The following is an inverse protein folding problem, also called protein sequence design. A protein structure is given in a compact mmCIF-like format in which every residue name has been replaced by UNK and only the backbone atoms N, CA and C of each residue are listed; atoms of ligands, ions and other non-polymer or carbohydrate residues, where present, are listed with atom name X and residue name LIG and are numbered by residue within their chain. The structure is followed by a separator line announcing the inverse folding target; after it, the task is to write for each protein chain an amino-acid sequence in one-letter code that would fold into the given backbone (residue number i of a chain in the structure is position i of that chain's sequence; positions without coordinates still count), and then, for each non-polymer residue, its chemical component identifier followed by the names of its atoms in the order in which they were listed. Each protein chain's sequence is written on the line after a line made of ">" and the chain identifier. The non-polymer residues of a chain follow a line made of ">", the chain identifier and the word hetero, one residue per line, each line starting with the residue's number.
data_IF_387413596056
#
_entry.id   IF_387413596056
#
_cell.length_a   1.000
_cell.length_b   1.000
_cell.length_c   1.000
_cell.angle_alpha   90.00
_cell.angle_beta   90.00
_cell.angle_gamma   90.00
#
_symmetry.space_group_name_H-M   'P 1'
#
loop_
_entity.id
_entity.type
_entity.pdbx_description
1 polymer ?
#
# COMPACT_ATOMS: atom_id res chain seq x y z
N UNK A 1 4.67 2.66 -7.56
CA UNK A 1 4.82 2.64 -8.74
C UNK A 1 5.93 1.29 -9.26
N UNK A 2 6.14 1.10 -10.14
CA UNK A 2 7.26 -0.67 -11.22
C UNK A 2 7.88 0.74 -11.06
N UNK A 3 9.14 -0.41 -11.29
CA UNK A 3 10.56 -0.51 -11.90
C UNK A 3 10.99 0.71 -12.48
N UNK A 4 10.13 0.45 -13.91
CA UNK A 4 9.97 1.26 -15.03
C UNK A 4 9.31 2.85 -15.02
N UNK A 5 8.61 2.78 -13.96
CA UNK A 5 7.66 4.11 -14.04
C UNK A 5 9.19 4.84 -12.65
N UNK A 6 9.85 4.48 -12.21
CA UNK A 6 10.37 5.58 -11.33
C UNK A 6 11.73 6.22 -11.82
N UNK A 7 11.86 6.21 -13.46
CA UNK A 7 12.48 6.97 -13.95
C UNK A 7 12.40 7.84 -14.82
N UNK A 8 11.03 7.66 -15.28
CA UNK A 8 10.41 8.96 -16.19
C UNK A 8 9.64 10.07 -14.78
N UNK A 9 9.14 9.34 -13.62
CA UNK A 9 9.16 9.94 -12.47
C UNK A 9 10.14 10.92 -12.06
N UNK A 10 11.51 10.70 -12.00
CA UNK A 10 12.40 11.55 -10.95
C UNK A 10 13.12 12.67 -12.60
N UNK A 11 12.84 12.36 -13.94
CA UNK A 11 13.03 12.77 -14.93
C UNK A 11 11.75 14.12 -14.77
N UNK A 12 10.80 14.12 -14.65
CA UNK A 12 9.60 14.78 -13.99
C UNK A 12 9.39 15.93 -12.87
N UNK A 13 9.79 14.89 -11.81
CA UNK A 13 10.26 15.92 -10.96
C UNK A 13 11.30 16.57 -11.02
N UNK A 14 12.53 16.67 -11.66
CA UNK A 14 13.91 17.26 -12.00
C UNK A 14 13.30 18.39 -13.02
N UNK A 15 12.61 17.94 -13.91
CA UNK A 15 11.76 19.25 -14.94
C UNK A 15 11.09 20.51 -14.34
N UNK A 16 9.80 19.50 -13.69
CA UNK A 16 9.43 20.18 -12.32
C UNK A 16 9.51 21.52 -11.81
N UNK A 17 11.10 20.92 -11.01
CA UNK A 17 11.90 22.06 -10.12
C UNK A 17 12.56 23.50 -10.94
N UNK A 18 13.35 22.90 -12.35
CA UNK A 18 13.39 23.67 -13.46
C UNK A 18 12.65 24.66 -13.70
N UNK A 19 11.25 24.64 -14.26
CA UNK A 19 10.11 24.80 -14.46
C UNK A 19 9.90 25.57 -13.42
N UNK A 20 9.56 25.52 -12.36
CA UNK A 20 9.28 26.15 -11.04
C UNK A 20 10.11 27.20 -10.99
N UNK A 21 11.36 27.32 -11.22
CA UNK A 21 12.56 28.59 -11.23
C UNK A 21 12.37 29.42 -12.26
N UNK A 22 11.56 29.12 -13.20
CA UNK A 22 11.68 29.86 -14.92
C UNK A 22 12.78 29.77 -15.65
N UNK A 23 13.46 28.49 -15.38
CA UNK A 23 14.51 28.52 -16.26
C UNK A 23 13.83 26.95 -17.50
N UNK A 24 14.81 27.69 -18.62
CA UNK A 24 14.18 26.71 -19.61
C UNK A 24 14.38 25.12 -19.27
N UNK A 25 13.57 24.47 -20.04
CA UNK A 25 13.28 22.81 -20.51
C UNK A 25 14.84 22.21 -20.81
N UNK A 26 15.07 21.18 -19.77
CA UNK A 26 15.96 20.09 -20.31
C UNK A 26 15.77 19.52 -21.47
N UNK A 27 16.46 19.22 -22.80
CA UNK A 27 15.85 18.00 -23.78
C UNK A 27 16.11 16.84 -23.53
N UNK A 28 17.21 16.23 -22.31
CA UNK A 28 17.09 14.74 -21.87
C UNK A 28 15.65 14.76 -20.83
N UNK A 29 15.75 15.53 -19.66
CA UNK A 29 14.52 15.68 -19.12
C UNK A 29 13.35 15.85 -19.71
N UNK A 30 13.24 16.15 -20.55
CA UNK A 30 11.80 16.15 -21.72
C UNK A 30 12.04 15.17 -22.70
N UNK A 31 13.12 14.28 -22.69
CA UNK A 31 12.97 12.94 -23.56
C UNK A 31 12.19 11.89 -22.45
N UNK A 32 12.88 12.12 -21.26
CA UNK A 32 13.09 10.99 -20.64
C UNK A 32 11.78 11.17 -19.28
N UNK A 33 11.24 12.13 -19.27
CA UNK A 33 10.20 12.47 -18.50
C UNK A 33 8.84 12.70 -18.80
N UNK A 34 7.80 13.31 -18.12
CA UNK A 34 6.59 14.08 -18.99
C UNK A 34 6.45 15.49 -18.81
N UNK A 35 6.58 15.98 -19.89
CA UNK A 35 6.74 17.62 -20.28
C UNK A 35 5.37 18.13 -19.35
N UNK A 36 4.24 17.71 -19.67
CA UNK A 36 2.87 18.12 -19.46
C UNK A 36 2.73 18.57 -18.27
N UNK A 37 3.11 16.89 -17.13
CA UNK A 37 2.53 16.70 -16.10
C UNK A 37 3.58 17.59 -15.16
N UNK A 38 4.74 17.76 -15.74
CA UNK A 38 6.00 18.75 -15.04
C UNK A 38 5.47 20.52 -14.93
N UNK A 39 4.72 20.87 -16.13
CA UNK A 39 4.39 22.33 -16.45
C UNK A 39 3.46 22.07 -15.27
N UNK A 40 2.25 21.45 -15.15
CA UNK A 40 1.32 21.20 -14.09
C UNK A 40 1.52 21.30 -13.13
N UNK A 41 2.39 20.69 -12.31
CA UNK A 41 3.03 20.69 -10.95
C UNK A 41 3.72 21.88 -10.97
N UNK A 42 4.39 22.41 -11.91
CA UNK A 42 5.33 23.88 -11.37
C UNK A 42 4.63 24.93 -11.70
N UNK A 43 3.02 24.86 -12.53
CA UNK A 43 2.26 26.24 -12.41
C UNK A 43 1.71 26.24 -10.97
N UNK A 44 0.99 24.87 -10.75
CA UNK A 44 0.54 24.81 -9.33
C UNK A 44 1.37 25.17 -7.98
N UNK A 45 2.75 24.84 -7.91
CA UNK A 45 3.85 25.39 -7.19
C UNK A 45 3.97 26.97 -7.07
N UNK A 46 4.39 27.57 -8.51
CA UNK A 46 4.25 28.95 -8.56
C UNK A 46 3.16 29.82 -7.81
N UNK A 47 1.58 28.56 -8.09
CA UNK A 47 0.44 29.45 -7.46
C UNK A 47 0.34 29.68 -5.96
N UNK A 48 0.97 28.43 -5.47
CA UNK A 48 0.82 28.00 -4.11
C UNK A 48 1.79 28.80 -3.19
N UNK A 49 2.69 29.05 -3.96
CA UNK A 49 4.12 29.52 -2.83
C UNK A 49 4.82 30.48 -4.03
N UNK A 50 4.11 31.88 -4.56
CA UNK A 50 4.44 33.05 -5.25
C UNK A 50 5.04 34.16 -5.15
N UNK A 51 6.05 33.23 -3.46
CA UNK A 51 7.28 34.36 -3.26
C UNK A 51 8.57 33.20 -3.02
N UNK A 52 8.16 32.26 -3.69
CA UNK A 52 9.48 30.92 -3.48
C UNK A 52 10.47 31.68 -3.91
N UNK A 53 11.87 31.52 -3.23
CA UNK A 53 13.30 31.91 -3.75
C UNK A 53 13.16 30.52 -4.71
N UNK A 54 13.42 29.72 -4.52
CA UNK A 54 14.08 28.80 -5.14
C UNK A 54 12.87 27.43 -5.24
N UNK A 55 13.15 26.21 -6.19
CA UNK A 55 12.76 24.71 -6.51
C UNK A 55 13.82 23.96 -6.46
N UNK A 56 14.10 23.04 -5.14
CA UNK A 56 14.91 22.15 -5.94
C UNK A 56 14.60 20.69 -5.63
N UNK A 57 15.39 19.60 -6.54
CA UNK A 57 14.77 18.64 -6.73
C UNK A 57 15.79 17.76 -5.03
N UNK A 58 15.32 17.17 -4.67
CA UNK A 58 15.49 16.42 -3.17
C UNK A 58 15.36 14.61 -3.81
N UNK A 59 14.23 14.12 -4.50
CA UNK A 59 14.04 12.76 -4.30
C UNK A 59 15.13 12.24 -4.94
N UNK A 60 15.00 10.43 -4.28
CA UNK A 60 16.26 9.65 -4.09
C UNK A 60 17.91 9.84 -3.29
N UNK A 61 17.42 11.12 -2.51
CA UNK A 61 18.00 10.81 -1.15
C UNK A 61 17.37 10.48 0.18
N UNK A 62 18.21 9.07 0.55
CA UNK A 62 17.58 9.14 1.87
C UNK A 62 16.88 10.21 2.98
N UNK A 63 17.48 10.93 2.95
CA UNK A 63 17.60 12.13 3.51
C UNK A 63 16.35 13.40 3.52
N UNK A 64 15.65 13.04 2.47
CA UNK A 64 14.91 14.24 2.10
C UNK A 64 13.34 13.83 2.77
N UNK A 65 12.67 14.11 3.26
CA UNK A 65 10.98 14.20 3.56
C UNK A 65 10.50 13.97 2.28
N UNK A 66 10.70 14.65 1.32
CA UNK A 66 9.67 14.81 -0.30
C UNK A 66 11.06 14.97 -1.51
N UNK A 67 10.21 14.47 -2.46
CA UNK A 67 10.92 14.64 -3.93
C UNK A 67 11.58 15.87 -4.32
N UNK A 68 10.29 17.18 -3.56
CA UNK A 68 10.73 18.61 -4.06
C UNK A 68 11.33 19.52 -2.54
N UNK A 69 11.63 20.59 -3.03
CA UNK A 69 11.99 21.32 -1.65
C UNK A 69 11.42 22.95 -2.39
N UNK A 70 10.47 23.68 -1.59
CA UNK A 70 10.17 24.88 -1.91
C UNK A 70 10.93 25.65 -1.16
N UNK A 71 12.05 26.38 -0.91
CA UNK A 71 12.39 28.01 -0.70
C UNK A 71 11.38 28.55 -0.56
N UNK A 72 11.28 29.20 0.51
CA UNK A 72 11.03 30.37 0.90
C UNK A 72 11.78 31.22 1.68
N UNK A 73 11.15 32.72 2.01
CA UNK A 73 11.47 33.73 2.94
C UNK A 73 11.28 33.29 4.66
N UNK A 74 10.18 32.58 4.39
CA UNK A 74 10.03 32.09 5.93
C UNK A 74 10.12 30.51 6.30
N UNK A 75 10.65 29.93 4.96
CA UNK A 75 11.83 28.14 5.23
C UNK A 75 11.56 27.74 4.06
N UNK A 76 11.97 26.15 4.55
CA UNK A 76 11.22 24.90 3.36
C UNK A 76 10.46 24.62 3.22
N UNK A 77 9.93 24.45 2.64
CA UNK A 77 8.54 23.12 2.43
C UNK A 77 9.13 22.26 1.48
N UNK A 78 8.73 21.43 2.12
CA UNK A 78 8.78 19.91 1.14
C UNK A 78 7.93 19.55 0.70
N UNK A 79 8.12 18.79 -0.48
CA UNK A 79 6.72 18.26 -1.39
C UNK A 79 7.30 16.99 -2.17
N UNK A 80 6.26 16.29 -1.65
CA UNK A 80 5.76 14.82 -2.15
C UNK A 80 5.05 15.02 -3.21
N UNK A 81 5.72 14.77 -4.43
CA UNK A 81 4.84 14.21 -5.86
C UNK A 81 4.55 12.98 -6.19
N UNK A 82 3.45 13.00 -5.97
CA UNK A 82 2.66 11.46 -6.48
C UNK A 82 1.95 11.13 -7.88
N UNK A 83 2.16 10.93 -8.99
CA UNK A 83 1.93 10.54 -10.33
C UNK A 83 0.76 9.45 -10.75
N UNK A 84 -0.64 9.15 -10.00
CA UNK A 84 -1.78 8.81 -10.35
C UNK A 84 -2.42 8.49 -11.30
N UNK A 85 -3.01 7.11 -11.79
CA UNK A 85 -3.98 7.16 -12.49
C UNK A 85 -5.44 7.21 -12.34
N UNK A 86 -5.57 7.32 -11.25
CA UNK A 86 -6.62 7.13 -10.17
C UNK A 86 -6.94 7.30 -8.79
N UNK A 87 -7.63 7.68 -8.01
CA UNK A 87 -6.97 7.49 -6.28
C UNK A 87 -6.42 6.08 -6.05
N UNK A 88 -5.11 6.28 -5.17
CA UNK A 88 -4.44 5.13 -4.62
C UNK A 88 -3.93 4.89 -2.86
N UNK A 89 -3.62 3.13 -3.06
CA UNK A 89 -3.47 3.08 -1.89
C UNK A 89 -2.56 4.29 -1.02
N UNK A 90 -2.33 4.51 -0.09
CA UNK A 90 -1.39 5.63 0.58
C UNK A 90 -0.19 4.97 0.65
N UNK A 91 0.05 3.46 1.15
CA UNK A 91 0.82 2.94 1.12
C UNK A 91 0.69 1.96 0.46
N UNK A 92 1.68 0.61 0.04
CA UNK A 92 1.21 -0.41 -0.05
C UNK A 92 2.92 -1.48 0.92
N UNK A 93 2.64 -1.92 1.90
CA UNK A 93 3.60 -2.70 2.72
C UNK A 93 4.04 -4.11 3.14
N UNK A 94 4.66 -4.89 3.82
CA UNK A 94 5.00 -6.57 3.75
C UNK A 94 3.52 -6.92 4.63
N UNK A 95 3.55 -8.27 4.58
CA UNK A 95 2.52 -8.71 5.25
C UNK A 95 2.84 -8.34 6.50
N UNK A 96 3.66 -8.51 6.88
CA UNK A 96 4.56 -8.73 8.76
C UNK A 96 4.23 -7.11 9.40
N UNK A 97 3.86 -6.21 8.74
CA UNK A 97 4.51 -4.44 8.79
C UNK A 97 3.67 -4.13 10.56
N UNK A 98 2.53 -4.68 10.75
CA UNK A 98 1.69 -4.88 11.70
C UNK A 98 2.34 -4.90 12.99
N UNK A 99 3.32 -5.91 13.25
CA UNK A 99 4.23 -6.39 13.94
C UNK A 99 5.85 -6.29 14.33
N UNK A 100 6.38 -6.25 12.82
CA UNK A 100 7.75 -4.98 12.26
C UNK A 100 7.90 -4.30 13.18
N UNK A 101 7.15 -3.28 13.07
CA UNK A 101 6.85 -1.68 14.17
C UNK A 101 6.35 -2.23 15.26
N UNK A 102 6.45 -2.95 16.07
CA UNK A 102 6.08 -3.66 17.44
C UNK A 102 4.91 -2.96 18.04
N UNK A 103 3.79 -2.19 16.90
CA UNK A 103 2.69 -2.08 17.19
C UNK A 103 1.62 -2.92 18.13
N UNK A 104 1.84 -4.01 18.14
CA UNK A 104 1.78 -5.23 19.18
C UNK A 104 2.80 -5.70 19.56
N UNK A 105 2.52 -6.02 21.29
CA UNK A 105 3.58 -6.25 21.91
C UNK A 105 3.87 -8.07 21.93
N UNK A 106 4.81 -8.31 21.43
CA UNK A 106 5.57 -9.99 21.33
C UNK A 106 4.38 -10.74 20.55
N UNK A 107 3.55 -10.39 19.61
CA UNK A 107 2.78 -10.53 18.52
C UNK A 107 3.65 -11.44 17.74
N UNK A 108 3.57 -12.76 17.34
CA UNK A 108 3.82 -13.34 15.95
C UNK A 108 3.51 -12.56 14.49
N UNK A 109 4.54 -12.36 13.97
CA UNK A 109 4.30 -11.78 12.73
C UNK A 109 3.13 -13.04 11.87
N UNK A 110 2.92 -11.97 10.53
CA UNK A 110 1.78 -13.15 9.94
C UNK A 110 2.37 -14.23 9.12
N UNK A 111 3.83 -13.93 8.45
CA UNK A 111 4.49 -15.15 7.86
C UNK A 111 4.80 -16.34 8.82
N UNK A 112 5.35 -15.82 10.03
CA UNK A 112 5.44 -16.82 10.83
C UNK A 112 5.04 -17.81 11.52
N UNK A 113 3.60 -16.99 11.75
CA UNK A 113 2.07 -17.64 12.41
C UNK A 113 1.67 -18.53 10.87
N UNK A 114 1.59 -18.13 10.04
CA UNK A 114 1.27 -19.22 8.52
C UNK A 114 2.28 -20.38 8.76
N UNK A 115 3.33 -20.38 8.89
CA UNK A 115 4.05 -21.48 9.21
C UNK A 115 4.04 -22.03 10.41
N UNK A 116 3.39 -21.21 11.50
CA UNK A 116 3.38 -22.11 12.76
C UNK A 116 1.98 -23.07 12.42
N UNK A 117 1.15 -22.55 11.82
CA UNK A 117 -0.14 -23.68 11.21
C UNK A 117 -0.27 -24.29 10.33
N UNK A 118 1.40 -24.46 9.98
CA UNK A 118 1.18 -25.06 8.45
C UNK A 118 0.34 -24.82 7.77
N UNK A 119 -0.11 -23.50 7.97
CA UNK A 119 -1.12 -23.07 6.08
C UNK A 119 0.26 -23.30 4.86
N UNK A 120 1.26 -23.03 4.31
CA UNK A 120 2.11 -23.61 3.21
C UNK A 120 1.67 -24.96 3.11
N UNK A 121 1.46 -25.86 3.71
CA UNK A 121 1.67 -27.22 3.76
C UNK A 121 0.15 -27.53 3.12
N UNK A 122 -0.85 -27.33 3.95
CA UNK A 122 -1.82 -27.67 3.62
C UNK A 122 -2.74 -26.60 2.36
N UNK A 123 -2.04 -25.52 2.08
CA UNK A 123 -2.36 -25.16 0.81
C UNK A 123 -2.19 -25.92 -0.33
N UNK A 124 -0.70 -27.01 -0.09
CA UNK A 124 0.03 -27.22 -1.58
C UNK A 124 -0.73 -28.55 -1.20
N UNK A 125 -1.23 -29.29 -0.27
CA UNK A 125 -2.41 -30.53 -0.18
C UNK A 125 -3.22 -30.03 -1.25
N UNK A 126 -4.30 -29.30 -0.90
CA UNK A 126 -5.37 -28.63 -1.89
C UNK A 126 -5.02 -28.39 -3.26
N UNK A 127 -4.00 -27.83 -3.39
CA UNK A 127 -3.02 -27.58 -5.09
C UNK A 127 -2.53 -29.18 -5.75
N UNK A 128 -2.42 -30.38 -5.11
CA UNK A 128 -1.91 -31.06 -5.35
C UNK A 128 -3.08 -32.22 -5.49
N UNK A 129 -4.13 -31.89 -5.50
CA UNK A 129 -5.68 -32.31 -5.40
C UNK A 129 -6.24 -32.68 -7.14
N UNK A 130 -5.16 -31.43 -8.11
CA UNK A 130 -5.79 -31.50 -9.11
C UNK A 130 -5.10 -32.61 -10.20
N UNK A 131 -6.00 -33.10 -10.65
CA UNK A 131 -4.73 -33.63 -11.57
C UNK A 131 -5.11 -33.51 -13.11
N UNK A 132 -5.79 -32.27 -13.57
CA UNK A 132 -5.46 -32.02 -14.35
C UNK A 132 -4.47 -30.95 -15.00
N UNK A 133 -3.41 -31.42 -14.24
CA UNK A 133 -2.34 -30.30 -14.92
C UNK A 133 -1.31 -30.57 -15.80
N UNK A 134 -0.77 -29.62 -16.92
CA UNK A 134 -0.16 -29.65 -17.63
C UNK A 134 1.74 -30.60 -17.20
N UNK A 135 2.59 -31.33 -17.88
CA UNK A 135 4.06 -31.69 -16.63
C UNK A 135 4.34 -30.72 -16.72
N UNK A 136 4.51 -29.58 -17.38
CA UNK A 136 5.85 -28.68 -16.95
C UNK A 136 4.81 -27.81 -15.87
N UNK A 137 3.85 -28.47 -15.64
CA UNK A 137 2.94 -27.22 -14.21
C UNK A 137 2.64 -29.13 -13.01
N UNK A 138 3.82 -29.64 -13.50
CA UNK A 138 3.26 -30.92 -12.61
C UNK A 138 4.42 -30.80 -11.34
N UNK A 139 5.82 -30.48 -11.76
CA UNK A 139 7.12 -30.34 -11.02
C UNK A 139 7.14 -28.96 -10.21
N UNK A 140 6.96 -29.43 -9.11
CA UNK A 140 7.12 -28.59 -7.96
C UNK A 140 8.36 -28.13 -7.19
N UNK A 141 9.45 -28.89 -7.96
CA UNK A 141 11.05 -28.39 -7.39
C UNK A 141 11.24 -26.79 -8.38
N UNK A 142 10.38 -26.04 -8.43
CA UNK A 142 10.84 -24.64 -8.71
C UNK A 142 10.26 -23.44 -7.80
N UNK A 143 10.87 -22.53 -7.60
CA UNK A 143 9.91 -21.58 -6.57
C UNK A 143 8.73 -21.00 -7.01
N UNK A 144 8.38 -20.80 -8.45
CA UNK A 144 6.83 -20.63 -8.52
C UNK A 144 5.86 -21.32 -8.68
N UNK A 145 6.57 -22.87 -8.42
CA UNK A 145 5.45 -23.62 -8.79
C UNK A 145 4.21 -23.68 -8.13
N UNK A 146 3.65 -23.44 -7.01
CA UNK A 146 2.38 -23.15 -6.40
C UNK A 146 1.89 -22.14 -7.42
N UNK A 147 2.57 -20.72 -7.93
CA UNK A 147 1.77 -19.75 -8.29
C UNK A 147 1.17 -20.30 -9.99
N UNK A 148 2.11 -21.06 -10.60
CA UNK A 148 1.69 -21.92 -12.13
C UNK A 148 0.47 -22.60 -11.96
N UNK A 149 0.41 -23.18 -11.00
CA UNK A 149 -0.78 -24.53 -10.36
C UNK A 149 -1.64 -23.23 -10.26
N UNK A 150 -2.21 -22.12 -9.15
CA UNK A 150 -3.09 -21.40 -9.31
C UNK A 150 -3.55 -20.11 -10.43
N UNK A 151 -2.71 -20.42 -11.63
CA UNK A 151 -2.83 -19.90 -12.49
C UNK A 151 -3.41 -20.34 -13.54
N UNK A 152 -2.99 -22.04 -13.31
CA UNK A 152 -3.45 -23.12 -14.41
C UNK A 152 -4.81 -23.25 -13.76
N UNK A 153 -5.51 -23.03 -12.57
CA UNK A 153 -6.24 -23.33 -11.90
C UNK A 153 -7.95 -22.31 -12.42
N UNK A 154 -6.97 -20.72 -12.27
CA UNK A 154 -8.01 -19.76 -13.21
C UNK A 154 -8.04 -19.69 -14.22
N UNK A 155 -7.31 -20.67 -15.17
CA UNK A 155 -7.54 -20.90 -16.86
C UNK A 155 -8.25 -21.69 -17.01
N UNK A 156 -8.71 -23.03 -15.95
CA UNK A 156 -9.44 -23.56 -16.35
C UNK A 156 -10.90 -23.33 -16.02
N UNK A 157 -11.04 -22.07 -14.70
CA UNK A 157 -12.13 -21.69 -14.87
C UNK A 157 -12.78 -20.30 -15.69
N UNK A 158 -11.41 -19.94 -16.50
CA UNK A 158 -11.93 -19.17 -17.27
C UNK A 158 -12.27 -17.57 -16.80
N UNK A 159 -11.57 -17.59 -15.77
CA UNK A 159 -11.43 -16.23 -15.06
C UNK A 159 -10.76 -15.10 -15.64
N UNK A 160 -11.68 -13.96 -15.73
CA UNK A 160 -11.61 -12.75 -16.65
C UNK A 160 -10.43 -11.89 -15.99
N UNK A 161 -10.23 -11.27 -16.52
CA UNK A 161 -9.24 -10.02 -15.80
C UNK A 161 -10.12 -9.10 -15.15
N UNK A 162 -10.17 -8.71 -13.66
CA UNK A 162 -10.44 -8.23 -13.12
C UNK A 162 -11.70 -8.96 -12.18
N UNK A 163 -11.60 -10.22 -12.57
CA UNK A 163 -12.94 -10.86 -12.14
C UNK A 163 -12.89 -11.22 -10.71
N UNK A 164 -13.81 -11.37 -9.93
CA UNK A 164 -12.96 -12.19 -8.94
C UNK A 164 -13.07 -13.70 -8.90
N UNK A 165 -12.05 -14.08 -8.50
CA UNK A 165 -11.82 -16.01 -8.74
C UNK A 165 -12.91 -16.72 -7.68
N UNK A 166 -13.48 -16.17 -6.59
CA UNK A 166 -14.48 -16.80 -5.56
C UNK A 166 -15.83 -16.95 -6.61
N UNK A 167 -16.41 -15.93 -6.96
CA UNK A 167 -17.22 -16.04 -7.68
C UNK A 167 -17.08 -16.75 -8.87
N UNK A 168 -16.25 -16.73 -9.72
CA UNK A 168 -16.30 -17.26 -10.53
C UNK A 168 -16.44 -19.24 -10.45
N UNK A 169 -15.69 -19.54 -9.04
CA UNK A 169 -15.26 -20.89 -9.19
C UNK A 169 -17.16 -20.88 -8.39
N UNK A 170 -18.02 -20.10 -7.72
CA UNK A 170 -19.46 -20.27 -7.21
C UNK A 170 -20.28 -20.67 -8.55
N UNK A 171 -20.18 -20.11 -9.53
CA UNK A 171 -21.03 -19.86 -10.41
C UNK A 171 -20.53 -21.48 -11.38
N UNK A 172 -19.12 -21.60 -11.56
CA UNK A 172 -18.89 -22.82 -12.41
C UNK A 172 -19.52 -24.45 -11.34
N UNK A 173 -19.72 -24.03 -10.04
CA UNK A 173 -20.38 -25.10 -9.52
C UNK A 173 -21.65 -25.33 -9.21
N UNK A 174 -22.25 -24.01 -9.65
CA UNK A 174 -23.72 -23.81 -10.04
C UNK A 174 -24.08 -24.09 -10.87
N UNK A 175 -23.38 -23.93 -12.27
CA UNK A 175 -23.32 -23.91 -13.81
C UNK A 175 -23.69 -25.58 -14.11
N UNK A 176 -24.92 -26.61 -14.52
CA UNK A 176 -24.96 -27.67 -14.83
C UNK A 176 -24.31 -28.32 -15.98
N UNK A 177 -24.03 -27.34 -16.38
CA UNK A 177 -23.03 -28.01 -17.84
C UNK A 177 -21.35 -27.73 -17.66
N UNK A 178 -21.26 -27.53 -16.31
CA UNK A 178 -19.49 -27.21 -15.90
C UNK A 178 -18.91 -29.17 -16.19
N UNK A 179 -17.63 -29.14 -16.79
CA UNK A 179 -17.35 -30.30 -16.90
C UNK A 179 -16.72 -30.73 -15.64
N UNK A 180 -16.54 -31.93 -15.53
CA UNK A 180 -15.93 -32.13 -13.63
C UNK A 180 -14.86 -32.02 -13.54
N UNK A 181 -13.54 -31.27 -14.80
CA UNK A 181 -12.45 -30.58 -14.71
C UNK A 181 -12.51 -29.23 -13.76
N UNK A 182 -14.08 -28.40 -14.38
CA UNK A 182 -14.05 -27.05 -14.08
C UNK A 182 -14.38 -27.11 -12.50
N UNK A 183 -15.40 -28.53 -11.98
CA UNK A 183 -16.06 -28.57 -10.97
C UNK A 183 -14.89 -28.65 -9.79
N UNK A 184 -13.89 -29.78 -10.30
CA UNK A 184 -12.47 -30.07 -9.77
C UNK A 184 -11.44 -28.69 -8.86
N UNK A 185 -11.30 -27.99 -10.27
CA UNK A 185 -10.73 -26.73 -10.28
C UNK A 185 -11.87 -25.40 -9.28
N UNK A 186 -12.86 -25.09 -9.40
CA UNK A 186 -13.84 -24.65 -8.67
C UNK A 186 -13.70 -24.95 -7.14
N UNK A 187 -13.88 -26.45 -6.86
CA UNK A 187 -13.78 -26.54 -5.56
C UNK A 187 -12.61 -26.63 -4.46
N UNK A 188 -11.45 -26.71 -5.64
CA UNK A 188 -9.90 -26.42 -4.80
C UNK A 188 -9.98 -24.91 -4.96
N UNK A 189 -10.50 -24.11 -5.31
CA UNK A 189 -10.29 -22.88 -5.72
C UNK A 189 -10.85 -21.88 -4.29
N UNK A 190 -12.38 -22.78 -3.99
CA UNK A 190 -13.03 -22.54 -2.86
C UNK A 190 -12.70 -22.84 -1.90
N UNK A 191 -12.14 -24.01 -1.20
CA UNK A 191 -11.61 -24.49 -0.53
C UNK A 191 -9.90 -23.58 -0.02
N UNK A 192 -9.06 -23.34 -1.01
CA UNK A 192 -7.90 -22.19 -0.65
C UNK A 192 -8.56 -20.88 0.15
N UNK A 193 -9.50 -20.21 -0.77
CA UNK A 193 -10.20 -19.15 -0.84
C UNK A 193 -10.72 -19.24 1.30
N UNK A 194 -11.53 -20.53 1.93
CA UNK A 194 -11.83 -20.66 3.13
C UNK A 194 -10.60 -20.80 4.04
N UNK A 195 -9.59 -21.51 3.52
CA UNK A 195 -8.67 -21.55 4.41
C UNK A 195 -7.89 -20.60 4.76
N UNK A 196 -7.44 -20.02 3.58
CA UNK A 196 -7.04 -18.35 3.95
C UNK A 196 -7.95 -17.09 5.03
N UNK A 197 -9.73 -17.29 4.49
CA UNK A 197 -10.41 -16.79 5.60
C UNK A 197 -10.04 -17.03 7.22
N UNK A 198 -10.32 -18.73 7.30
CA UNK A 198 -10.19 -18.82 8.58
C UNK A 198 -8.96 -18.86 9.33
N UNK A 199 -7.78 -19.17 8.72
CA UNK A 199 -6.79 -18.36 8.91
C UNK A 199 -6.25 -16.78 9.33
N UNK A 200 -6.46 -15.81 8.26
CA UNK A 200 -6.80 -14.52 8.27
C UNK A 200 -7.57 -14.21 9.44
N UNK A 201 -8.69 -14.62 10.09
CA UNK A 201 -9.54 -14.62 11.36
C UNK A 201 -9.23 -14.95 12.38
N UNK A 202 -7.86 -16.39 12.66
CA UNK A 202 -7.38 -16.70 13.46
C UNK A 202 -6.15 -15.78 13.92
N UNK A 203 -5.31 -15.15 12.75
CA UNK A 203 -4.24 -14.13 12.94
C UNK A 203 -4.76 -12.99 13.83
N UNK A 204 -6.25 -12.64 13.03
CA UNK A 204 -6.82 -11.68 13.95
C UNK A 204 -7.19 -12.29 15.60
N UNK A 205 -7.80 -13.11 15.38
CA UNK A 205 -8.10 -13.14 16.83
C UNK A 205 -6.29 -13.15 17.50
N UNK A 206 -5.55 -13.68 17.18
CA UNK A 206 -4.04 -13.52 17.97
C UNK A 206 -3.59 -12.36 17.96
N UNK A 207 -3.46 -11.40 17.16
CA UNK A 207 -3.71 -9.87 17.60
C UNK A 207 -4.57 -9.21 18.57
N UNK A 208 -6.10 -9.71 18.49
CA UNK A 208 -7.02 -9.22 19.41
C UNK A 208 -6.06 -9.36 21.01
N UNK A 209 -5.67 -10.22 21.21
CA UNK A 209 -4.99 -10.63 22.19
C UNK A 209 -3.93 -10.41 22.39
N UNK A 210 -3.15 -9.82 21.63
CA UNK A 210 -1.63 -9.33 22.51
C UNK A 210 -1.90 -7.91 22.78
N UNK A 211 -1.01 -7.40 23.58
CA UNK A 211 -0.92 -5.86 24.04
C UNK A 211 -1.19 -5.31 23.22
N UNK A 212 -1.00 -3.86 23.00
CA UNK A 212 -0.67 -3.05 21.80
C UNK A 212 0.50 -1.96 22.92
N UNK A 213 1.06 -1.27 21.45
CA UNK A 213 2.25 -0.10 22.24
C UNK A 213 1.55 1.12 21.33
N UNK A 214 0.92 1.97 22.41
CA UNK A 214 0.02 2.96 21.87
C UNK A 214 0.81 4.09 21.04
N UNK A 215 1.97 4.22 21.47
CA UNK A 215 2.89 5.45 21.10
C UNK A 215 3.50 4.70 19.36
N UNK A 216 3.72 3.26 19.17
CA UNK A 216 4.40 2.78 18.15
C UNK A 216 3.25 2.95 17.12
N UNK A 217 1.60 2.66 17.50
CA UNK A 217 0.54 2.70 16.91
C UNK A 217 0.25 4.50 15.96
N UNK A 218 0.61 5.50 17.00
CA UNK A 218 0.87 6.52 16.95
C UNK A 218 1.99 7.34 15.98
N UNK A 219 2.81 6.75 16.05
CA UNK A 219 3.99 6.91 15.00
C UNK A 219 3.70 6.36 14.11
N UNK A 220 3.82 5.06 14.04
CA UNK A 220 3.18 4.25 12.61
C UNK A 220 2.08 5.14 11.64
N UNK A 221 1.10 5.86 12.17
CA UNK A 221 0.18 6.65 11.70
C UNK A 221 0.92 7.64 11.10
N UNK A 222 1.03 8.82 11.73
CA UNK A 222 2.43 10.35 11.36
C UNK A 222 3.06 9.79 10.51
N UNK A 223 3.61 8.76 10.43
CA UNK A 223 5.09 8.65 9.38
C UNK A 223 4.13 8.20 8.18
N UNK A 224 3.33 7.21 7.95
CA UNK A 224 2.41 6.71 7.20
C UNK A 224 2.01 8.09 6.37
N UNK A 225 1.24 8.99 6.94
CA UNK A 225 0.56 10.33 6.49
C UNK A 225 1.62 11.22 5.88
N UNK A 226 2.30 11.15 6.51
CA UNK A 226 4.20 11.76 5.87
C UNK A 226 4.96 11.51 5.01
N UNK A 227 4.30 9.79 4.21
CA UNK A 227 4.96 10.11 2.99
C UNK A 227 5.79 8.77 2.93
N UNK A 228 5.59 8.50 4.17
CA UNK A 228 6.96 6.81 4.47
C UNK A 228 5.96 5.62 4.19
N UNK A 229 6.49 4.95 3.28
CA UNK A 229 5.47 4.15 2.29
C UNK A 229 6.29 2.68 1.75
N UNK A 230 7.79 2.23 2.52
CA UNK A 230 8.60 1.60 2.66
C UNK A 230 9.12 1.02 3.91
N UNK A 231 9.29 -0.02 4.13
CA UNK A 231 9.57 -0.42 4.85
C UNK A 231 11.06 0.12 5.87
N UNK A 232 12.21 0.31 4.89
CA UNK A 232 13.73 0.76 5.01
C UNK A 232 12.85 2.14 5.54
N UNK A 233 12.08 2.77 5.17
CA UNK A 233 11.85 4.46 5.27
C UNK A 233 11.24 4.68 6.65
N UNK A 234 10.13 3.39 7.09
CA UNK A 234 9.75 3.88 8.23
C UNK A 234 10.84 2.81 9.37
N UNK A 235 11.66 2.09 9.02
CA UNK A 235 12.68 2.10 10.12
C UNK A 235 13.54 2.84 10.24
N UNK A 236 13.88 3.81 9.56
CA UNK A 236 15.10 4.61 9.27
C UNK A 236 14.19 5.72 10.40
N UNK A 237 13.02 6.06 10.41
CA UNK A 237 12.38 7.30 11.49
C UNK A 237 11.51 6.85 12.53
N UNK A 238 11.32 5.47 12.50
CA UNK A 238 10.53 4.35 13.39
C UNK A 238 10.85 5.21 14.69
N UNK A 239 12.35 5.50 14.79
CA UNK A 239 13.12 5.59 16.37
C UNK A 239 13.27 7.01 16.80
N UNK A 240 12.67 7.91 15.76
CA UNK A 240 12.43 9.17 16.06
C UNK A 240 11.80 10.10 17.22
N UNK A 241 11.83 10.91 17.16
CA UNK A 241 10.86 12.05 18.51
C UNK A 241 9.96 11.91 17.61
N UNK A 242 8.82 11.53 18.21
CA UNK A 242 7.39 11.25 17.63
C UNK A 242 7.33 13.07 17.81
N UNK A 243 7.52 13.93 18.65
CA UNK A 243 7.32 15.57 19.03
C UNK A 243 7.94 16.02 17.60
N UNK A 244 8.90 15.73 16.96
CA UNK A 244 9.67 16.25 15.69
C UNK A 244 8.99 15.60 14.84
N UNK A 245 8.84 14.29 14.76
CA UNK A 245 7.72 14.34 13.30
C UNK A 245 6.47 14.73 13.42
N UNK A 246 5.52 14.99 14.45
CA UNK A 246 4.63 16.02 14.50
C UNK A 246 4.94 17.68 14.10
N UNK A 247 6.09 18.15 14.45
CA UNK A 247 6.56 19.67 14.39
C UNK A 247 6.23 19.46 12.86
N UNK A 248 7.15 18.81 12.13
CA UNK A 248 7.06 18.81 10.87
C UNK A 248 6.10 18.73 10.35
N UNK A 249 4.75 18.45 10.72
CA UNK A 249 3.42 18.61 10.04
C UNK A 249 2.83 20.28 10.61
N UNK A 250 2.71 20.25 11.95
CA UNK A 250 2.66 21.42 12.20
C UNK A 250 2.81 22.82 11.73
N UNK A 251 4.58 22.15 11.36
CA UNK A 251 4.68 23.86 10.25
C UNK A 251 4.32 24.36 9.13
N UNK A 252 3.57 23.44 8.80
CA UNK A 252 3.09 23.83 6.68
C UNK A 252 4.29 23.50 6.05
N UNK A 253 5.27 22.33 6.71
CA UNK A 253 6.76 22.75 5.72
C UNK A 253 6.49 21.22 5.14
N UNK A 254 5.46 20.50 5.08
CA UNK A 254 5.58 19.12 4.18
C UNK A 254 3.71 19.47 3.83
N UNK A 255 3.96 19.22 2.15
CA UNK A 255 3.02 18.81 1.81
C UNK A 255 2.19 17.75 0.30
N UNK A 256 1.73 17.48 0.53
CA UNK A 256 1.19 16.22 -0.69
C UNK A 256 0.75 16.63 -1.98
N UNK A 257 1.52 16.76 -3.19
CA UNK A 257 0.64 16.69 -4.17
C UNK A 257 0.57 15.85 -5.26
N UNK A 258 -0.75 15.36 -5.80
CA UNK A 258 -0.99 13.87 -6.64
C UNK A 258 -1.75 14.65 -7.55
N UNK A 259 -0.82 14.01 -8.97
CA UNK A 259 -1.15 14.87 -10.37
C UNK A 259 -1.39 13.97 -11.18
N UNK A 260 -2.45 13.65 -11.70
CA UNK A 260 -3.23 13.14 -12.16
C UNK A 260 -2.73 12.63 -14.11
N UNK A 261 -2.10 11.40 -14.01
CA UNK A 261 -1.05 11.61 -14.98
C UNK A 261 -1.99 11.37 -16.45
N UNK A 262 -3.05 11.28 -16.47
CA UNK A 262 -4.47 11.43 -17.94
C UNK A 262 -4.86 12.66 -18.27
N UNK A 263 -4.76 13.54 -16.88
CA UNK A 263 -5.43 14.80 -16.91
C UNK A 263 -4.57 16.04 -16.89
N UNK A 264 -3.64 15.91 -16.04
CA UNK A 264 -2.37 16.66 -15.73
C UNK A 264 -3.09 17.59 -14.36
N UNK A 265 -4.46 17.01 -13.60
CA UNK A 265 -5.02 18.18 -12.49
C UNK A 265 -3.85 17.57 -11.31
N UNK A 266 -3.68 18.66 -11.00
CA UNK A 266 -2.90 18.37 -9.42
C UNK A 266 -3.85 18.80 -8.17
N UNK A 267 -3.88 17.98 -7.29
CA UNK A 267 -4.23 18.24 -6.45
C UNK A 267 -3.55 18.04 -5.20
N UNK A 268 -3.55 18.86 -4.09
CA UNK A 268 -3.07 19.35 -3.09
C UNK A 268 -3.53 18.72 -1.34
N UNK A 269 -3.12 17.92 -0.97
CA UNK A 269 -3.05 17.19 0.22
C UNK A 269 -2.26 17.97 1.46
N UNK A 270 -2.92 18.36 2.59
CA UNK A 270 -2.26 18.91 3.69
C UNK A 270 -1.99 17.74 4.81
N UNK A 271 -1.14 17.02 4.94
CA UNK A 271 -0.96 15.92 5.86
C UNK A 271 -1.02 16.62 7.34
N UNK A 272 -1.11 17.67 7.57
CA UNK A 272 -0.95 18.11 8.86
C UNK A 272 -2.68 18.65 8.82
N UNK A 273 -3.51 18.64 8.33
CA UNK A 273 -4.78 18.99 8.11
C UNK A 273 -5.50 17.79 8.39
N UNK A 274 -5.24 16.40 7.53
CA UNK A 274 -5.74 15.18 7.99
C UNK A 274 -5.46 14.87 9.31
N UNK A 275 -4.58 15.00 10.59
CA UNK A 275 -4.31 14.48 11.32
C UNK A 275 -4.63 15.91 12.43
N UNK A 276 -4.96 17.25 11.83
CA UNK A 276 -5.80 18.17 12.69
C UNK A 276 -7.29 17.61 13.61
N UNK A 277 -6.72 17.67 14.63
CA UNK A 277 -8.12 17.88 15.63
C UNK A 277 -8.58 15.89 16.04
N UNK A 278 -7.18 15.06 15.60
CA UNK A 278 -7.50 14.28 16.52
C UNK A 278 -6.69 14.31 17.87
N UNK A 279 -7.66 13.81 19.07
CA UNK A 279 -7.12 13.59 20.40
C UNK A 279 -6.48 12.09 20.22
N UNK A 280 -4.58 12.14 20.42
CA UNK A 280 -4.19 11.27 20.28
C UNK A 280 -4.14 9.92 21.89
N UNK A 281 -5.39 10.26 22.53
CA UNK A 281 -5.35 9.56 23.45
C UNK A 281 -6.04 8.26 23.06
N UNK A 282 -5.53 6.93 23.82
CA UNK A 282 -6.54 5.52 23.45
C UNK A 282 -6.30 5.13 22.07
N UNK A 283 -5.11 5.77 21.25
CA UNK A 283 -4.72 5.31 19.66
C UNK A 283 -4.53 3.89 19.76
N UNK A 284 -5.08 3.05 19.25
CA UNK A 284 -5.18 1.51 18.78
C UNK A 284 -5.08 1.12 17.34
N UNK A 285 -4.92 0.18 17.13
CA UNK A 285 -5.27 -0.91 15.88
C UNK A 285 -6.69 -1.59 16.59
N UNK A 286 -7.78 -1.34 15.55
CA UNK A 286 -8.96 -1.94 15.38
C UNK A 286 -8.77 -3.14 14.70
N UNK A 287 -9.42 -4.22 15.34
CA UNK A 287 -9.35 -5.40 14.08
C UNK A 287 -11.30 -5.61 14.31
N UNK A 288 -12.05 -5.47 12.92
CA UNK A 288 -13.10 -5.34 13.43
C UNK A 288 -13.48 -7.10 13.48
N UNK A 289 -14.68 -7.62 13.74
CA UNK A 289 -15.06 -8.84 14.06
C UNK A 289 -15.15 -9.62 12.58
N UNK A 290 -15.84 -9.11 11.58
CA UNK A 290 -15.34 -9.59 10.13
C UNK A 290 -14.19 -9.62 9.79
N UNK A 291 -13.18 -9.21 10.07
CA UNK A 291 -12.08 -9.63 9.76
C UNK A 291 -11.81 -9.01 8.12
N UNK A 292 -12.27 -8.27 7.94
CA UNK A 292 -12.38 -7.64 6.40
C UNK A 292 -11.19 -6.74 6.28
N UNK A 293 -11.28 -5.36 7.18
CA UNK A 293 -9.58 -4.63 7.58
C UNK A 293 -9.59 -4.65 8.84
N UNK A 294 -7.93 -3.59 9.11
CA UNK A 294 -7.62 -3.03 10.10
C UNK A 294 -7.54 -1.93 10.11
N UNK A 295 -7.63 -0.97 11.42
CA UNK A 295 -8.26 0.53 11.30
C UNK A 295 -7.27 1.13 12.36
N UNK A 296 -6.55 2.03 12.20
CA UNK A 296 -5.53 3.04 13.37
C UNK A 296 -6.70 3.94 13.69
N UNK A 297 -6.85 3.69 14.61
CA UNK A 297 -8.13 4.58 15.48
C UNK A 297 -7.72 5.55 16.67
N UNK A 298 -7.90 6.37 17.20
CA UNK A 298 -8.10 7.08 18.10
C UNK A 298 -9.38 8.03 18.44
N UNK A 299 -9.01 8.40 20.09
CA UNK A 299 -10.20 9.33 20.33
C UNK A 299 -10.86 8.31 22.08
N UNK A 300 -11.81 8.99 22.61
CA UNK A 300 -12.17 8.37 23.65
C UNK A 300 -13.25 6.97 23.49
N UNK A 301 -13.21 6.30 24.08
CA UNK A 301 -14.59 5.21 24.03
C UNK A 301 -15.50 5.39 23.73
N UNK A 302 -16.18 5.57 22.38
CA UNK A 302 -17.66 5.44 22.07
C UNK A 302 -17.61 6.50 21.18
N UNK A 303 -16.25 7.75 20.80
CA UNK A 303 -16.08 8.08 19.88
C UNK A 303 -14.82 8.39 19.25
N UNK A 304 -14.22 7.58 18.31
CA UNK A 304 -13.56 7.11 18.11
C UNK A 304 -13.05 7.60 16.66
N UNK A 305 -12.32 8.01 16.04
CA UNK A 305 -12.06 8.05 14.78
C UNK A 305 -11.22 7.94 14.23
N UNK A 306 -11.78 7.36 12.70
CA UNK A 306 -10.48 6.10 11.83
C UNK A 306 -9.33 7.71 11.63
N UNK A 307 -8.16 6.97 11.83
CA UNK A 307 -6.54 7.55 11.01
C UNK A 307 -6.76 6.90 9.83
N UNK A 308 -6.50 5.66 9.72
CA UNK A 308 -5.74 4.58 8.59
C UNK A 308 -6.88 3.84 8.96
N UNK A 309 -6.98 2.97 7.06
CA UNK A 309 -7.39 1.90 7.12
C UNK A 309 -6.63 0.61 6.27
N UNK A 310 -6.46 -0.17 7.00
CA UNK A 310 -5.30 -1.08 6.31
C UNK A 310 -5.95 -2.29 5.87
N UNK A 311 -5.96 -2.83 4.61
CA UNK A 311 -6.16 -4.39 4.12
C UNK A 311 -5.17 -4.96 3.47
N UNK A 312 -5.46 -6.47 3.71
CA UNK A 312 -4.91 -7.64 2.93
C UNK A 312 -4.96 -7.43 1.64
N UNK A 313 -4.12 -7.51 0.48
CA UNK A 313 -4.08 -7.43 -0.82
C UNK A 313 -3.34 -8.38 -1.68
N UNK A 314 -4.37 -8.95 -2.18
CA UNK A 314 -3.30 -10.35 -3.14
C UNK A 314 -2.98 -10.12 -4.75
N UNK A 315 -3.29 -8.57 -5.29
CA UNK A 315 -3.09 -7.94 -6.36
C UNK A 315 -3.74 -8.95 -7.85
N UNK A 316 -3.63 -9.11 -8.25
CA UNK A 316 -3.57 -10.35 -9.06
C UNK A 316 -3.89 -11.79 -9.26
N UNK A 317 -3.54 -12.15 -7.92
CA UNK A 317 -3.76 -13.47 -7.95
C UNK A 317 -4.96 -13.55 -6.80
N UNK A 318 -5.59 -14.59 -6.75
CA UNK A 318 -6.74 -14.98 -5.86
C UNK A 318 -6.13 -15.12 -4.70
N UNK A 319 -6.86 -14.78 -3.33
CA UNK A 319 -6.54 -14.97 -2.01
C UNK A 319 -5.96 -16.92 -1.94
N UNK A 320 -4.84 -16.70 -0.39
CA UNK A 320 -4.12 -18.08 -0.34
C UNK A 320 -3.47 -18.46 -1.12
N UNK A 321 -3.10 -18.03 -2.32
CA UNK A 321 -2.13 -18.32 -2.84
C UNK A 321 -0.45 -17.61 -3.19
N UNK A 322 -0.44 -16.59 -2.49
CA UNK A 322 0.95 -16.00 -2.17
C UNK A 322 0.69 -14.97 -0.81
N UNK A 323 1.73 -14.46 -0.50
CA UNK A 323 1.93 -13.42 0.66
C UNK A 323 0.89 -12.12 0.50
N UNK A 324 0.64 -11.81 0.95
CA UNK A 324 -0.48 -10.59 0.39
C UNK A 324 0.11 -9.44 1.18
N UNK A 325 -0.18 -8.18 0.02
CA UNK A 325 0.81 -7.32 0.72
C UNK A 325 -0.52 -6.06 1.37
N UNK A 326 0.17 -5.45 2.22
CA UNK A 326 -0.87 -4.24 3.26
C UNK A 326 -1.28 -3.34 2.34
N UNK A 327 -2.29 -2.77 2.03
CA UNK A 327 -2.57 -1.85 1.38
C UNK A 327 -3.30 -0.69 2.87
N UNK A 328 -2.57 0.45 2.43
CA UNK A 328 -2.80 1.36 3.83
C UNK A 328 -3.75 2.74 2.93
N UNK A 329 -4.52 2.91 3.33
CA UNK A 329 -5.66 4.11 2.99
C UNK A 329 -6.08 5.07 4.42
N UNK A 330 -6.20 6.37 3.58
CA UNK A 330 -6.81 7.24 4.59
C UNK A 330 -8.38 7.25 4.56
N UNK A 331 -9.15 7.26 5.26
CA UNK A 331 -10.02 7.28 5.40
C UNK A 331 -10.94 8.52 4.78
N UNK A 332 -11.95 8.63 3.93
CA UNK A 332 -12.52 9.70 3.27
C UNK A 332 -12.93 10.75 4.57
N UNK A 333 -12.77 11.91 4.62
CA UNK A 333 -13.20 12.76 5.41
C UNK A 333 -15.37 12.82 5.24
#
# INVERSE_FOLDING_TARGET
>A
MGKHERAWVEATERLTARLANGADPDEELVEAGRPDLAEALADRLRSDFPDATAVRHAGNSYDSLGDLIVETPDGETFVEAKFVASGGTRANLGQDTLTEFGLFEDATAWSDFREEIGFPEDREALLREFDGYPDDVRDWSYKSAVYDRAKHLKNVLDVSRGQNTGSRADEVLADPDATEKEREAARIVNAILDLDREEKLAYFDHLREAEQNPRNVETFAHLIVCGYHTADALDEHFDDDLEDIKRLLETDSYRLYEVNRNSGAVSVENPSELLAGFEWEDTRVEIPEDGTSVSVVTGPPGNRRRVLNIAYNWKNKFQGIQTPSMNVFVPEA
#
